data_IF_932469222644
#
_entry.id   IF_932469222644
#
_cell.length_a   1.000
_cell.length_b   1.000
_cell.length_c   1.000
_cell.angle_alpha   90.00
_cell.angle_beta   90.00
_cell.angle_gamma   90.00
#
_symmetry.space_group_name_H-M   'P 1'
#
loop_
_entity.id
_entity.type
_entity.pdbx_description
1 polymer ?
#
# COMPACT_ATOMS: atom_id res chain seq x y z
N UNK A 1 8.49 11.11 33.23
CA UNK A 1 7.73 11.95 31.99
C UNK A 1 8.34 11.76 30.72
N UNK A 2 8.27 10.56 29.92
CA UNK A 2 8.74 10.40 28.85
C UNK A 2 8.40 10.92 28.01
N UNK A 3 9.26 12.04 27.05
CA UNK A 3 9.19 12.18 25.68
C UNK A 3 8.86 11.55 24.28
N UNK A 4 7.76 10.38 24.68
CA UNK A 4 7.49 9.21 23.62
C UNK A 4 6.32 10.12 22.56
N UNK A 5 6.66 10.26 21.55
CA UNK A 5 5.90 10.26 20.08
C UNK A 5 5.05 11.25 20.08
N UNK A 6 5.64 12.48 19.59
CA UNK A 6 4.92 13.36 18.53
C UNK A 6 5.14 12.97 17.11
N UNK A 7 5.60 12.06 16.79
CA UNK A 7 5.52 11.34 15.28
C UNK A 7 4.47 11.11 15.06
N UNK A 8 3.23 10.49 15.26
CA UNK A 8 1.76 10.33 14.93
C UNK A 8 0.88 11.31 15.83
N UNK A 9 1.06 12.78 15.15
CA UNK A 9 -0.23 13.20 14.57
C UNK A 9 -0.42 13.13 13.52
N UNK A 10 -1.55 12.21 13.31
CA UNK A 10 -2.66 11.85 12.17
C UNK A 10 -3.38 12.65 11.30
N UNK A 11 -2.37 13.61 10.53
CA UNK A 11 -2.80 14.42 9.93
C UNK A 11 -4.03 13.81 8.67
N UNK A 12 -5.12 13.30 8.90
CA UNK A 12 -5.64 12.41 7.66
C UNK A 12 -5.90 13.41 6.35
N UNK A 13 -5.74 14.69 6.53
CA UNK A 13 -5.10 15.40 4.86
C UNK A 13 -3.82 15.65 4.43
N UNK A 14 -3.07 15.17 5.05
CA UNK A 14 -1.23 15.07 4.71
C UNK A 14 -1.08 13.72 4.20
N UNK A 15 -1.26 13.19 2.81
CA UNK A 15 -0.78 12.28 2.45
C UNK A 15 -0.17 12.70 0.95
N UNK A 16 -0.43 13.43 0.29
CA UNK A 16 0.13 13.62 -1.00
C UNK A 16 0.23 15.38 -1.24
N UNK A 17 1.52 16.00 -1.19
CA UNK A 17 2.07 17.04 -2.09
C UNK A 17 1.85 17.26 -3.44
N UNK A 18 1.57 18.90 -3.93
CA UNK A 18 1.87 18.66 -5.17
C UNK A 18 2.93 18.14 -6.03
N UNK A 19 3.76 18.14 -5.63
CA UNK A 19 5.44 17.64 -6.69
C UNK A 19 5.26 15.70 -5.99
N UNK A 20 4.72 15.53 -5.20
CA UNK A 20 4.76 13.76 -5.39
C UNK A 20 3.75 13.45 -6.11
N UNK A 21 2.64 14.37 -6.61
CA UNK A 21 1.10 14.23 -7.80
C UNK A 21 2.21 14.29 -9.14
N UNK A 22 3.21 15.11 -9.34
CA UNK A 22 3.78 15.09 -10.36
C UNK A 22 4.68 14.03 -10.50
N UNK A 23 5.58 13.46 -10.22
CA UNK A 23 6.20 12.89 -10.08
C UNK A 23 5.84 11.61 -10.33
N UNK A 24 4.54 11.43 -9.43
CA UNK A 24 3.58 9.85 -10.05
C UNK A 24 2.78 9.97 -11.10
N UNK A 25 2.39 11.11 -11.86
CA UNK A 25 1.70 11.67 -12.91
C UNK A 25 3.03 11.14 -14.53
N UNK A 26 4.52 11.13 -13.67
CA UNK A 26 4.81 11.50 -14.86
C UNK A 26 5.74 10.16 -14.74
N UNK A 27 5.62 9.11 -14.20
CA UNK A 27 6.13 7.65 -14.17
C UNK A 27 5.28 6.58 -14.49
N UNK A 28 3.96 6.73 -13.82
CA UNK A 28 2.80 5.97 -14.28
C UNK A 28 2.02 6.07 -15.62
N UNK A 29 1.48 4.94 -15.83
CA UNK A 29 0.98 4.80 -17.33
C UNK A 29 -0.67 5.30 -17.05
N UNK A 30 -1.42 5.91 -18.04
CA UNK A 30 -2.21 6.30 -17.58
C UNK A 30 -3.42 5.07 -17.53
N UNK A 31 -4.52 5.19 -16.42
CA UNK A 31 -5.89 3.70 -16.00
C UNK A 31 -4.82 3.02 -14.86
N UNK A 32 -2.99 3.26 -14.55
CA UNK A 32 -2.91 3.00 -13.46
C UNK A 32 -3.48 2.63 -11.91
N UNK A 33 -3.14 1.64 -11.37
CA UNK A 33 -3.42 1.35 -9.82
C UNK A 33 -3.00 2.75 -9.37
N UNK A 34 -1.66 3.04 -9.38
CA UNK A 34 -1.13 4.09 -8.85
C UNK A 34 -1.96 5.50 -9.11
N UNK A 35 -2.34 5.75 -10.26
CA UNK A 35 -3.18 7.03 -10.60
C UNK A 35 -4.68 7.35 -9.84
N UNK A 36 -5.28 5.70 -9.96
CA UNK A 36 -6.49 5.53 -9.31
C UNK A 36 -6.51 6.10 -7.83
N UNK A 37 -5.49 5.77 -7.21
CA UNK A 37 -4.99 5.97 -5.76
C UNK A 37 -4.70 7.41 -5.46
N UNK A 38 -4.07 8.33 -6.58
CA UNK A 38 -3.88 9.66 -6.11
C UNK A 38 -5.13 9.72 -6.61
N UNK A 39 -5.61 9.85 -7.43
CA UNK A 39 -7.33 11.00 -8.02
C UNK A 39 -8.13 10.31 -6.75
N UNK A 40 -8.15 9.20 -6.26
CA UNK A 40 -9.76 8.95 -4.71
C UNK A 40 -9.03 9.69 -3.87
N UNK A 41 -7.27 10.22 -3.49
CA UNK A 41 -6.86 10.69 -2.31
C UNK A 41 -7.03 12.25 -2.82
N UNK A 42 -7.52 12.97 -3.32
CA UNK A 42 -7.55 14.23 -3.94
C UNK A 42 -8.66 14.27 -4.24
N UNK A 43 -9.62 13.48 -4.45
CA UNK A 43 -11.03 13.06 -4.14
C UNK A 43 -11.34 13.64 -2.64
N UNK A 44 -10.82 12.80 -2.55
CA UNK A 44 -10.60 12.63 -0.52
C UNK A 44 -10.61 14.04 0.00
N UNK A 45 -9.26 14.91 0.09
CA UNK A 45 -9.28 15.68 0.74
C UNK A 45 -9.20 16.95 0.08
N UNK A 46 -9.84 16.80 -1.24
CA UNK A 46 -9.89 18.04 -1.94
C UNK A 46 -9.02 18.88 -1.38
N UNK A 47 -7.86 19.42 -2.42
CA UNK A 47 -6.60 20.06 -2.19
C UNK A 47 -7.02 21.39 -2.72
N UNK A 48 -8.09 21.60 -3.28
CA UNK A 48 -8.56 23.13 -4.04
C UNK A 48 -9.63 23.89 -2.86
N UNK A 49 -10.02 23.05 -1.87
CA UNK A 49 -10.25 24.04 -0.60
C UNK A 49 -9.83 23.84 0.10
N UNK A 50 -8.66 23.71 0.52
CA UNK A 50 -7.36 24.43 1.37
C UNK A 50 -7.43 25.78 1.72
N UNK A 51 -7.83 26.92 2.47
CA UNK A 51 -7.51 28.08 2.56
C UNK A 51 -6.23 28.66 2.22
N UNK A 52 -5.35 27.60 2.42
CA UNK A 52 -3.88 28.71 1.55
C UNK A 52 -3.85 28.75 0.39
N UNK A 53 -4.15 30.26 -0.18
CA UNK A 53 -3.92 30.54 -1.51
C UNK A 53 -2.66 30.05 -2.60
N UNK A 54 -1.47 30.07 -1.64
CA UNK A 54 0.03 29.37 -2.70
C UNK A 54 -0.22 27.74 -2.99
N UNK A 55 -0.91 27.17 -2.00
CA UNK A 55 -1.63 25.88 -2.49
C UNK A 55 -2.09 26.00 -3.60
N UNK A 56 -3.49 26.41 -3.64
CA UNK A 56 -4.29 26.44 -4.64
C UNK A 56 -3.94 26.95 -5.67
N UNK A 57 -2.91 27.91 -5.82
CA UNK A 57 -2.33 28.45 -6.89
C UNK A 57 -1.12 27.13 -7.44
N UNK A 58 -0.59 26.22 -6.51
CA UNK A 58 0.29 25.35 -6.73
C UNK A 58 -0.56 24.16 -7.57
N UNK A 59 -1.52 23.56 -6.71
CA UNK A 59 -2.23 22.29 -7.45
C UNK A 59 -2.87 23.24 -8.79
N UNK A 60 -3.52 24.21 -8.77
CA UNK A 60 -4.20 25.14 -10.16
C UNK A 60 -3.17 25.10 -11.24
N UNK A 61 -1.88 25.11 -11.15
CA UNK A 61 -0.53 24.66 -12.14
C UNK A 61 -0.70 23.23 -12.48
N UNK A 62 -0.53 22.00 -11.49
CA UNK A 62 -0.76 20.74 -11.23
C UNK A 62 -1.82 20.12 -12.41
N UNK A 63 -3.09 20.80 -12.03
CA UNK A 63 -4.02 20.61 -12.69
C UNK A 63 -4.30 20.73 -14.72
N UNK A 64 -3.83 21.91 -14.47
CA UNK A 64 -3.86 22.72 -16.30
C UNK A 64 -2.48 21.59 -16.71
N UNK A 65 -1.74 21.29 -15.90
CA UNK A 65 -0.25 20.37 -16.64
C UNK A 65 -0.88 18.96 -17.65
N UNK A 66 -1.51 18.26 -16.29
CA UNK A 66 -2.18 17.02 -15.69
C UNK A 66 -3.43 17.42 -16.17
N UNK A 67 -4.25 17.46 -17.49
CA UNK A 67 -6.01 17.82 -17.65
C UNK A 67 -6.91 16.38 -17.42
N UNK A 68 -5.85 15.37 -17.77
CA UNK A 68 -6.17 14.13 -17.51
C UNK A 68 -6.44 13.56 -16.05
N UNK A 69 -5.56 14.16 -15.01
CA UNK A 69 -5.59 14.40 -13.66
C UNK A 69 -7.43 14.91 -13.20
N UNK A 70 -7.53 16.12 -13.95
CA UNK A 70 -8.78 16.64 -13.14
C UNK A 70 -9.65 15.12 -13.48
N UNK A 71 -10.10 15.15 -14.89
CA UNK A 71 -10.94 14.52 -15.18
C UNK A 71 -11.26 12.95 -14.33
N UNK A 72 -9.92 12.43 -14.08
CA UNK A 72 -9.96 11.19 -12.96
C UNK A 72 -10.56 11.75 -11.28
N UNK A 73 -9.80 12.87 -10.95
CA UNK A 73 -10.50 13.26 -9.86
C UNK A 73 -11.87 13.44 -9.35
N UNK A 74 -12.42 14.08 -10.69
CA UNK A 74 -13.78 14.42 -11.06
C UNK A 74 -14.69 12.77 -11.48
N UNK A 75 -14.12 11.57 -11.34
CA UNK A 75 -14.66 10.37 -11.81
C UNK A 75 -15.07 9.89 -10.56
N UNK A 76 -13.69 10.03 -9.20
CA UNK A 76 -13.22 9.83 -7.91
C UNK A 76 -14.18 10.32 -7.21
N UNK A 77 -14.68 11.37 -7.57
CA UNK A 77 -15.42 11.99 -6.69
C UNK A 77 -17.09 11.83 -6.17
N UNK A 78 -17.50 10.94 -6.92
CA UNK A 78 -18.50 10.06 -7.25
C UNK A 78 -18.54 8.80 -5.65
N UNK A 79 -17.33 8.83 -5.36
CA UNK A 79 -16.88 7.71 -4.07
C UNK A 79 -16.95 8.43 -2.79
N UNK A 80 -18.31 8.06 -2.00
CA UNK A 80 -18.20 8.02 -0.72
C UNK A 80 -17.71 7.16 0.31
N UNK A 81 -16.70 7.88 0.86
CA UNK A 81 -15.57 7.13 1.88
C UNK A 81 -16.32 6.77 3.08
N UNK A 82 -17.00 7.64 3.94
CA UNK A 82 -17.87 7.42 5.03
C UNK A 82 -17.25 7.45 6.12
N UNK A 83 -16.39 8.49 6.27
CA UNK A 83 -15.15 8.66 7.48
C UNK A 83 -14.02 7.54 7.17
N UNK A 84 -14.46 6.71 6.19
CA UNK A 84 -12.93 5.74 5.87
C UNK A 84 -11.72 6.61 4.92
N UNK A 85 -10.89 6.45 4.25
CA UNK A 85 -9.74 7.29 3.41
C UNK A 85 -9.28 6.00 2.31
N UNK A 86 -9.11 6.85 0.99
CA UNK A 86 -8.27 5.98 0.25
C UNK A 86 -7.31 5.11 0.47
N UNK A 87 -6.48 5.38 1.69
CA UNK A 87 -4.73 4.73 1.99
C UNK A 87 -5.43 4.05 3.23
N UNK A 88 -6.40 3.69 3.62
CA UNK A 88 -6.84 3.02 5.08
C UNK A 88 -6.40 1.17 4.28
N UNK A 89 -6.30 0.39 5.52
CA UNK A 89 -5.83 -0.67 5.11
C UNK A 89 -7.02 -1.77 4.22
N UNK A 90 -8.23 -1.44 4.85
CA UNK A 90 -9.21 -2.28 3.94
C UNK A 90 -9.64 -1.93 2.62
N UNK A 91 -8.70 -0.74 2.07
CA UNK A 91 -8.68 -0.22 0.59
C UNK A 91 -8.08 -1.19 0.35
N UNK A 92 -6.76 -1.11 -0.02
CA UNK A 92 -5.32 -1.57 0.26
C UNK A 92 -5.96 -2.24 -1.66
N UNK A 93 -6.36 -3.48 -1.58
CA UNK A 93 -6.78 -4.51 -2.28
C UNK A 93 -7.49 -3.63 -3.58
N UNK A 94 -7.82 -2.73 -3.48
CA UNK A 94 -8.32 -1.97 -4.59
C UNK A 94 -7.61 -1.78 -5.48
N UNK A 95 -6.15 -1.00 -4.99
CA UNK A 95 -5.07 -0.30 -5.69
C UNK A 95 -3.86 -1.74 -6.33
N UNK A 96 -4.39 -2.72 -5.57
CA UNK A 96 -3.08 -3.65 -6.17
C UNK A 96 -3.30 -4.72 -7.60
N UNK A 97 -2.16 -4.52 -8.05
CA UNK A 97 -2.39 -5.01 -9.73
C UNK A 97 -3.02 -6.45 -9.24
N UNK A 98 -3.86 -6.93 -9.89
CA UNK A 98 -4.45 -8.18 -10.05
C UNK A 98 -3.02 -9.53 -10.28
N UNK A 99 -3.13 -10.30 -9.80
CA UNK A 99 -2.12 -11.37 -9.94
C UNK A 99 -0.53 -11.00 -9.53
N UNK A 100 -0.07 -9.94 -8.93
CA UNK A 100 0.80 -9.43 -7.90
C UNK A 100 1.45 -10.82 -7.16
N UNK A 101 2.27 -11.90 -7.24
CA UNK A 101 2.39 -12.17 -6.07
C UNK A 101 2.93 -11.06 -5.01
N UNK A 102 2.76 -11.76 -3.92
CA UNK A 102 2.62 -10.85 -2.76
C UNK A 102 4.19 -10.69 -2.50
N UNK A 103 5.06 -9.98 -1.35
CA UNK A 103 6.36 -9.67 -1.36
C UNK A 103 6.86 -10.87 -0.52
N UNK A 104 5.67 -11.31 0.46
CA UNK A 104 5.63 -12.52 1.58
C UNK A 104 6.17 -13.87 0.73
N UNK A 105 5.09 -13.94 -0.16
CA UNK A 105 5.55 -14.99 -1.02
C UNK A 105 6.62 -15.18 -2.11
N UNK A 106 6.80 -13.66 -2.55
CA UNK A 106 8.09 -13.94 -3.70
C UNK A 106 8.89 -13.81 -2.44
N UNK A 107 9.38 -13.19 -1.50
CA UNK A 107 10.44 -13.61 -0.60
C UNK A 107 10.73 -15.57 -0.13
N UNK A 108 9.78 -15.92 0.04
CA UNK A 108 9.76 -17.41 0.34
C UNK A 108 9.95 -18.07 -0.89
N UNK A 109 9.55 -18.31 -2.51
CA UNK A 109 10.24 -18.43 -3.15
C UNK A 109 11.50 -18.01 -3.49
N UNK A 110 12.13 -16.92 -3.20
CA UNK A 110 13.76 -16.56 -3.29
C UNK A 110 13.94 -17.69 -1.74
N UNK A 111 14.04 -17.79 -0.61
CA UNK A 111 14.77 -18.42 -0.16
C UNK A 111 14.54 -19.96 -0.64
N UNK A 112 13.58 -20.61 -0.83
CA UNK A 112 13.30 -21.84 -1.37
C UNK A 112 14.19 -22.18 -2.51
N UNK A 113 14.05 -21.37 -3.50
CA UNK A 113 15.07 -21.51 -4.45
C UNK A 113 16.10 -21.63 -4.35
N UNK A 114 17.11 -20.70 -2.87
CA UNK A 114 18.64 -20.83 -2.98
C UNK A 114 19.22 -22.29 -2.23
N UNK A 115 18.10 -22.76 -1.16
CA UNK A 115 18.01 -23.97 -0.48
C UNK A 115 17.34 -24.67 -0.03
N UNK A 116 17.04 -25.48 0.39
CA UNK A 116 16.04 -26.36 0.94
C UNK A 116 15.79 -25.74 2.34
N UNK A 117 14.37 -26.04 2.98
CA UNK A 117 13.91 -25.73 4.35
C UNK A 117 15.06 -26.72 5.14
N UNK A 118 15.11 -27.28 4.78
CA UNK A 118 15.70 -28.11 6.11
C UNK A 118 16.97 -27.83 6.04
N UNK A 119 17.90 -27.31 4.84
CA UNK A 119 19.13 -26.99 5.26
C UNK A 119 18.92 -25.52 5.66
N UNK A 120 17.84 -24.33 5.79
CA UNK A 120 17.77 -22.76 6.32
C UNK A 120 17.71 -23.51 7.71
N UNK A 121 16.78 -24.67 8.21
CA UNK A 121 16.93 -25.18 9.60
C UNK A 121 17.94 -24.92 10.33
N UNK A 122 18.56 -25.98 9.80
CA UNK A 122 20.30 -26.06 10.11
C UNK A 122 21.15 -25.15 10.00
N UNK A 123 21.16 -24.23 9.50
CA UNK A 123 21.92 -23.03 9.62
C UNK A 123 21.15 -22.12 10.60
N UNK A 124 20.01 -21.71 10.58
CA UNK A 124 19.37 -21.22 11.54
C UNK A 124 19.54 -21.92 13.28
N UNK A 125 19.49 -23.32 13.50
CA UNK A 125 20.17 -24.08 14.39
C UNK A 125 21.51 -23.84 14.75
N UNK A 126 22.65 -23.78 13.68
CA UNK A 126 23.83 -23.31 13.71
C UNK A 126 24.00 -21.84 14.18
N UNK A 127 23.13 -20.87 14.48
CA UNK A 127 23.65 -19.83 14.84
C UNK A 127 23.34 -18.39 13.73
N UNK A 128 22.94 -19.05 12.58
CA UNK A 128 23.06 -18.00 11.77
C UNK A 128 21.89 -16.92 11.41
N UNK A 129 21.65 -16.00 11.90
CA UNK A 129 20.69 -14.70 12.26
C UNK A 129 20.12 -14.86 11.06
N UNK A 130 20.57 -14.79 9.61
CA UNK A 130 19.95 -15.08 8.74
C UNK A 130 18.99 -15.88 7.95
N UNK A 131 19.41 -16.97 8.43
CA UNK A 131 18.76 -18.57 8.19
C UNK A 131 17.55 -18.14 9.89
N UNK A 132 17.55 -17.56 10.96
CA UNK A 132 17.11 -18.02 11.80
C UNK A 132 15.43 -17.19 11.55
N UNK A 133 15.87 -15.93 10.39
CA UNK A 133 14.89 -14.65 9.74
C UNK A 133 13.99 -15.27 8.95
N UNK A 134 14.68 -15.83 7.84
CA UNK A 134 14.19 -16.78 7.01
C UNK A 134 13.27 -18.15 7.26
N UNK A 135 13.35 -18.42 8.53
CA UNK A 135 13.04 -20.04 9.15
C UNK A 135 11.73 -18.87 9.97
N UNK A 136 11.54 -18.09 10.46
CA UNK A 136 10.62 -17.54 10.94
C UNK A 136 9.63 -17.39 9.88
N UNK A 137 10.16 -16.57 8.92
CA UNK A 137 9.22 -15.89 7.95
C UNK A 137 8.24 -17.31 6.92
N UNK A 138 9.35 -18.24 6.68
CA UNK A 138 8.60 -19.52 6.36
C UNK A 138 7.58 -20.36 7.30
N UNK A 139 8.03 -20.29 8.59
CA UNK A 139 7.14 -21.18 9.58
C UNK A 139 6.02 -20.04 9.66
N UNK A 140 5.64 -18.74 9.90
CA UNK A 140 4.61 -17.68 9.88
C UNK A 140 3.79 -18.08 8.88
N UNK A 141 3.90 -18.26 7.73
CA UNK A 141 2.99 -18.62 6.12
C UNK A 141 2.63 -20.32 6.37
N UNK A 142 3.25 -21.30 7.07
CA UNK A 142 2.75 -22.72 7.09
C UNK A 142 1.35 -22.16 7.76
N UNK A 143 1.58 -21.68 9.25
CA UNK A 143 0.18 -21.33 9.79
C UNK A 143 -0.88 -20.58 9.32
N UNK A 144 -0.23 -19.80 8.86
CA UNK A 144 -1.91 -18.78 7.72
C UNK A 144 -2.35 -20.17 6.61
N UNK A 145 -1.45 -20.63 6.24
CA UNK A 145 -1.60 -21.70 4.96
C UNK A 145 -2.61 -22.80 5.49
N UNK A 146 -2.09 -23.45 6.98
CA UNK A 146 -2.87 -23.87 7.91
C UNK A 146 -4.27 -23.71 8.17
N UNK A 147 -4.38 -22.49 8.84
CA UNK A 147 -5.26 -21.97 8.49
C UNK A 147 -6.51 -21.79 7.64
N UNK A 148 -6.17 -21.46 6.48
CA UNK A 148 -6.69 -21.20 5.05
C UNK A 148 -7.52 -22.66 4.83
N UNK A 149 -6.65 -23.73 5.12
CA UNK A 149 -7.17 -24.93 4.92
C UNK A 149 -8.49 -25.32 5.75
N UNK A 150 -8.24 -24.56 7.14
CA UNK A 150 -9.47 -25.50 8.11
C UNK A 150 -10.16 -24.61 7.99
N UNK A 151 -10.17 -23.67 7.46
CA UNK A 151 -11.55 -22.72 7.06
C UNK A 151 -12.26 -22.86 6.07
N UNK A 152 -11.74 -23.74 5.06
CA UNK A 152 -12.34 -24.02 3.59
C UNK A 152 -12.75 -25.44 3.94
N UNK A 153 -12.12 -26.24 4.89
CA UNK A 153 -12.87 -27.43 5.02
C UNK A 153 -14.28 -27.51 5.99
N UNK A 154 -14.50 -26.30 6.93
CA UNK A 154 -15.13 -26.02 7.60
C UNK A 154 -16.72 -25.14 7.45
N UNK A 155 -16.62 -24.75 5.86
CA UNK A 155 -17.57 -24.32 4.55
C UNK A 155 -17.97 -25.51 3.99
N UNK A 156 -17.51 -26.67 4.15
CA UNK A 156 -18.52 -27.77 3.12
C UNK A 156 -19.48 -28.78 4.30
N UNK A 157 -19.13 -28.80 5.88
CA UNK A 157 -19.76 -29.47 6.69
C UNK A 157 -21.25 -28.77 7.16
#
# INVERSE_FOLDING_TARGET
MDKIREYANYDPRQWMSAEDVQVRWKITDTGSMPRKLVADSLACNHPLHNEDLEAQKLWTKVLQKYPNLSTDIHKASAKKWNGTQPWDDEHRMSYMIPDTVSLEQRWEDQILAKRSREEVKAAADGGCLKSRLELLHLDRNLDQKLFAVVSTSSALG
#
